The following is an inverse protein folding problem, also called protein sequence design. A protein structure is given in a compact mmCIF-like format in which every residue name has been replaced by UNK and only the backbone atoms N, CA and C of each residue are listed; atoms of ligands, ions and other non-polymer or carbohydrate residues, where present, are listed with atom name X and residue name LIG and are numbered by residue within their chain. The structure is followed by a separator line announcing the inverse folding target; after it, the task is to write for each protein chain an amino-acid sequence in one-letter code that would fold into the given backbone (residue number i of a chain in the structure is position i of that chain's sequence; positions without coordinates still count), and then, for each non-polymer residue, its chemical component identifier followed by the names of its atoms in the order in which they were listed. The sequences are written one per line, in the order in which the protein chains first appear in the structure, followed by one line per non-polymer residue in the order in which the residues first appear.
data_IF_316880877062
#
_entry.id   IF_316880877062
#
_cell.length_a   1.000
_cell.length_b   1.000
_cell.length_c   1.000
_cell.angle_alpha   90.00
_cell.angle_beta   90.00
_cell.angle_gamma   90.00
#
_symmetry.space_group_name_H-M   'P 1'
#
loop_
_entity.id
_entity.type
_entity.pdbx_description
1 polymer ?
#
# COMPACT_ATOMS: atom_id res chain seq x y z
N UNK A 1 38.22 -26.87 -76.96
CA UNK A 1 38.11 -25.54 -75.92
C UNK A 1 37.61 -25.68 -74.79
N UNK A 2 38.30 -25.13 -73.68
CA UNK A 2 38.11 -24.56 -72.13
C UNK A 2 36.67 -23.76 -72.37
N UNK A 3 35.44 -24.45 -71.62
CA UNK A 3 34.98 -23.64 -70.35
C UNK A 3 34.86 -24.27 -68.98
N UNK A 4 35.41 -23.21 -68.04
CA UNK A 4 35.48 -23.72 -66.47
C UNK A 4 33.93 -22.80 -66.94
N UNK A 5 32.83 -23.72 -65.59
CA UNK A 5 31.47 -22.68 -64.70
C UNK A 5 31.86 -23.51 -63.31
N UNK A 6 31.75 -21.81 -62.65
CA UNK A 6 31.50 -22.40 -60.75
C UNK A 6 30.63 -22.94 -60.55
N UNK A 7 31.13 -23.91 -59.26
CA UNK A 7 30.46 -24.30 -58.26
C UNK A 7 30.29 -23.22 -57.57
N UNK A 8 28.99 -22.49 -57.06
CA UNK A 8 28.54 -21.43 -55.86
C UNK A 8 28.41 -22.27 -54.82
N UNK A 9 29.15 -22.56 -54.04
CA UNK A 9 28.31 -22.79 -52.41
C UNK A 9 27.62 -21.82 -51.90
N UNK A 10 26.61 -22.05 -51.34
CA UNK A 10 25.35 -21.01 -51.46
C UNK A 10 25.76 -21.52 -49.65
N UNK A 11 26.57 -20.51 -48.98
CA UNK A 11 26.72 -20.74 -47.21
C UNK A 11 25.72 -19.89 -46.56
N UNK A 12 25.34 -20.37 -45.73
CA UNK A 12 24.79 -19.70 -44.81
C UNK A 12 25.53 -19.28 -43.82
N UNK A 13 25.22 -17.57 -43.61
CA UNK A 13 26.04 -16.88 -42.83
C UNK A 13 24.67 -16.39 -42.05
N UNK A 14 24.64 -16.89 -40.82
CA UNK A 14 24.11 -16.98 -39.61
C UNK A 14 24.95 -15.72 -38.76
N UNK A 15 24.76 -14.28 -38.78
CA UNK A 15 25.13 -13.46 -37.55
C UNK A 15 24.76 -12.26 -38.06
N UNK A 16 24.55 -11.52 -36.76
CA UNK A 16 23.97 -10.26 -36.33
C UNK A 16 22.97 -9.78 -36.37
N UNK A 17 21.93 -9.80 -35.22
CA UNK A 17 20.87 -8.96 -34.87
C UNK A 17 21.25 -8.93 -32.74
N UNK A 18 22.44 -9.08 -32.51
CA UNK A 18 22.87 -9.13 -31.50
C UNK A 18 23.40 -7.63 -30.85
N UNK A 19 22.79 -6.69 -31.67
CA UNK A 19 24.06 -5.18 -31.13
C UNK A 19 22.94 -4.21 -31.24
N UNK A 20 21.46 -4.20 -31.19
CA UNK A 20 20.78 -3.10 -31.14
C UNK A 20 19.67 -3.22 -29.83
N UNK A 21 20.07 -4.01 -29.02
CA UNK A 21 19.35 -3.69 -27.69
C UNK A 21 20.20 -3.62 -26.56
N UNK A 22 20.80 -4.17 -26.84
CA UNK A 22 21.93 -3.42 -25.44
C UNK A 22 22.75 -1.61 -25.45
N UNK A 23 22.06 -0.90 -26.45
CA UNK A 23 22.39 0.33 -27.02
C UNK A 23 21.04 0.96 -26.24
N UNK A 24 19.80 0.41 -26.39
CA UNK A 24 18.55 1.07 -25.57
C UNK A 24 18.55 1.44 -24.47
N UNK A 25 19.24 0.45 -23.24
CA UNK A 25 19.28 1.06 -21.90
C UNK A 25 20.59 1.70 -21.89
N UNK A 26 21.24 1.58 -22.45
CA UNK A 26 22.33 2.47 -22.11
C UNK A 26 22.60 3.98 -22.64
N UNK A 27 21.63 4.52 -23.32
CA UNK A 27 21.10 5.95 -24.16
C UNK A 27 20.56 7.14 -23.40
N UNK A 28 19.83 6.26 -22.22
CA UNK A 28 19.19 7.57 -21.63
C UNK A 28 20.14 8.08 -20.29
N UNK A 29 21.18 8.44 -20.90
CA UNK A 29 22.19 9.93 -20.21
C UNK A 29 21.10 10.90 -19.65
N UNK A 30 20.79 11.65 -18.69
CA UNK A 30 20.91 12.85 -19.22
C UNK A 30 21.56 13.57 -19.39
N UNK A 31 21.53 14.69 -20.39
CA UNK A 31 22.49 15.64 -21.05
C UNK A 31 22.65 16.90 -19.74
N UNK A 32 23.66 15.95 -19.49
CA UNK A 32 24.65 17.39 -18.24
C UNK A 32 25.04 18.95 -18.71
N UNK A 33 23.54 18.86 -19.98
CA UNK A 33 23.21 20.87 -20.44
C UNK A 33 22.28 21.32 -19.76
N UNK A 34 21.15 20.47 -18.66
CA UNK A 34 20.28 20.97 -18.00
C UNK A 34 20.61 21.15 -16.82
N UNK A 35 21.92 21.02 -16.19
CA UNK A 35 22.01 21.52 -14.87
C UNK A 35 22.33 22.85 -14.57
N UNK A 36 21.68 23.75 -14.98
CA UNK A 36 21.49 25.04 -14.97
C UNK A 36 21.23 25.30 -13.62
N UNK A 37 21.30 26.11 -12.80
CA UNK A 37 20.83 26.79 -11.81
C UNK A 37 19.58 26.20 -11.30
N UNK A 38 19.87 24.82 -10.31
CA UNK A 38 18.79 24.43 -9.77
C UNK A 38 17.85 25.35 -8.39
N UNK A 39 17.80 26.40 -8.65
CA UNK A 39 17.38 27.81 -7.55
C UNK A 39 16.04 28.31 -8.33
N UNK A 40 16.03 27.74 -9.46
CA UNK A 40 14.55 28.50 -10.45
C UNK A 40 13.77 26.90 -10.76
N UNK A 41 13.59 26.34 -9.99
CA UNK A 41 12.40 25.01 -9.78
C UNK A 41 12.08 24.84 -8.82
N UNK A 42 12.04 25.81 -7.65
CA UNK A 42 11.31 26.12 -6.81
C UNK A 42 10.09 27.04 -7.45
N UNK A 43 8.83 25.81 -8.02
CA UNK A 43 7.74 26.22 -8.12
C UNK A 43 6.39 25.94 -7.01
N UNK A 44 5.89 27.06 -6.17
CA UNK A 44 5.25 27.53 -5.49
C UNK A 44 3.91 26.20 -5.19
N UNK A 45 4.25 25.27 -6.18
CA UNK A 45 3.17 24.47 -6.06
C UNK A 45 3.19 23.31 -5.24
N UNK A 46 2.31 22.65 -4.59
CA UNK A 46 2.68 21.74 -3.74
C UNK A 46 1.96 20.32 -3.99
N UNK A 47 2.38 18.81 -3.76
CA UNK A 47 2.16 17.93 -3.92
C UNK A 47 0.47 17.95 -3.30
N UNK A 48 -0.50 18.14 -3.11
CA UNK A 48 -1.60 18.50 -2.71
C UNK A 48 -2.11 19.37 -4.07
N UNK A 49 -1.70 20.09 -4.56
CA UNK A 49 -2.65 20.96 -5.88
C UNK A 49 -1.61 20.50 -7.35
N UNK A 50 -0.48 19.43 -6.79
CA UNK A 50 -0.17 19.59 -8.48
C UNK A 50 -1.08 18.49 -9.39
N UNK A 51 -1.67 17.56 -8.78
CA UNK A 51 -2.97 17.56 -9.73
C UNK A 51 -4.43 17.31 -8.76
N UNK A 52 -5.44 18.12 -9.20
CA UNK A 52 -6.52 18.16 -8.53
C UNK A 52 -7.49 16.73 -8.47
N UNK A 53 -7.20 16.01 -9.50
CA UNK A 53 -7.56 14.39 -9.72
C UNK A 53 -7.07 13.52 -8.71
N UNK A 54 -6.46 13.66 -8.13
CA UNK A 54 -5.17 12.73 -7.37
C UNK A 54 -5.12 13.11 -5.87
N UNK A 55 -5.78 12.81 -5.21
CA UNK A 55 -5.31 13.06 -3.48
C UNK A 55 -4.09 12.21 -3.39
N UNK A 56 -3.11 13.23 -2.73
CA UNK A 56 -1.81 12.84 -2.03
C UNK A 56 -2.20 13.08 -0.43
N UNK A 57 -1.62 11.65 -0.25
CA UNK A 57 -1.59 11.30 0.87
C UNK A 57 -0.20 10.74 1.92
N UNK A 58 -0.23 10.74 3.23
CA UNK A 58 1.09 10.63 4.26
C UNK A 58 0.54 9.96 5.12
N UNK A 59 1.35 8.88 5.55
CA UNK A 59 1.21 8.43 7.10
C UNK A 59 2.00 8.94 7.79
N UNK A 60 1.33 9.62 8.88
CA UNK A 60 2.55 10.01 10.11
C UNK A 60 2.65 9.65 11.22
N UNK A 61 3.52 9.65 12.06
CA UNK A 61 4.24 9.27 13.27
C UNK A 61 3.66 10.69 13.64
N UNK A 62 2.90 10.22 14.89
CA UNK A 62 2.27 10.85 16.04
C UNK A 62 2.88 11.94 16.98
N UNK A 63 4.03 11.09 17.06
CA UNK A 63 5.18 11.67 17.75
C UNK A 63 6.06 12.54 16.87
N UNK A 64 6.15 12.62 16.42
CA UNK A 64 7.28 13.30 14.87
C UNK A 64 5.82 14.60 14.72
N UNK A 65 4.56 14.55 14.31
CA UNK A 65 3.93 15.15 14.17
C UNK A 65 3.55 16.23 15.38
N UNK A 66 3.81 15.78 16.26
CA UNK A 66 3.31 16.70 17.72
C UNK A 66 4.85 17.41 17.87
N UNK A 67 6.09 16.86 18.43
CA UNK A 67 7.35 17.28 18.69
C UNK A 67 8.56 17.60 17.51
N UNK A 68 7.84 17.97 16.25
CA UNK A 68 8.76 18.36 15.02
C UNK A 68 8.49 19.14 14.00
N UNK A 69 8.06 20.68 14.04
CA UNK A 69 7.89 21.97 13.69
C UNK A 69 7.82 21.29 11.98
N UNK A 70 8.69 20.86 11.54
CA UNK A 70 9.57 20.94 10.42
C UNK A 70 8.61 19.49 9.49
N UNK A 71 8.51 18.76 10.58
CA UNK A 71 7.26 17.40 10.00
C UNK A 71 6.08 17.93 9.80
N UNK A 72 5.17 18.29 10.91
CA UNK A 72 4.17 18.61 11.05
C UNK A 72 3.86 20.40 9.48
N UNK A 73 4.75 20.99 9.26
CA UNK A 73 4.74 22.18 8.45
C UNK A 73 4.33 21.05 6.77
N UNK A 74 5.32 20.29 6.99
CA UNK A 74 5.60 19.21 5.20
C UNK A 74 4.56 18.43 5.22
N UNK A 75 3.35 17.89 6.62
CA UNK A 75 2.51 17.46 6.66
C UNK A 75 1.18 18.42 6.06
N UNK A 76 1.27 19.66 6.97
CA UNK A 76 0.67 20.31 6.21
C UNK A 76 0.32 21.16 4.65
N UNK A 77 1.42 21.47 4.24
CA UNK A 77 1.69 22.10 2.69
C UNK A 77 1.41 21.55 1.93
N UNK A 78 2.09 19.49 2.03
CA UNK A 78 2.08 19.22 1.03
C UNK A 78 1.03 18.46 0.81
N UNK A 79 -0.03 17.68 1.85
CA UNK A 79 -0.57 16.94 1.75
C UNK A 79 -2.06 16.85 1.87
N UNK A 80 -3.10 16.43 1.27
CA UNK A 80 -4.35 16.52 1.44
C UNK A 80 -5.10 15.48 2.19
N UNK A 81 -4.53 14.11 2.26
CA UNK A 81 -4.96 12.87 2.70
C UNK A 81 -3.76 12.41 3.98
N UNK A 82 -4.16 12.12 5.30
CA UNK A 82 -3.48 11.65 6.14
C UNK A 82 -3.85 10.23 6.62
N UNK A 83 -2.72 9.43 7.32
CA UNK A 83 -2.95 7.76 7.99
C UNK A 83 -2.26 8.38 8.95
N UNK A 84 -2.69 7.47 9.99
CA UNK A 84 -1.83 7.34 11.03
C UNK A 84 -0.68 5.82 10.80
N UNK A 85 0.74 6.08 10.98
CA UNK A 85 1.43 4.83 10.79
C UNK A 85 1.13 3.82 11.91
N UNK A 86 0.73 3.86 13.21
CA UNK A 86 0.27 3.31 14.20
C UNK A 86 -0.78 3.21 15.14
N UNK A 87 -0.91 4.48 15.24
CA UNK A 87 -2.15 4.93 16.49
C UNK A 87 -3.43 4.47 15.92
N UNK A 88 -3.85 3.75 14.83
CA UNK A 88 -5.09 3.28 14.56
C UNK A 88 -5.10 1.80 14.24
N UNK A 89 -4.06 1.07 14.36
CA UNK A 89 -4.04 -0.09 14.55
C UNK A 89 -5.01 -0.72 15.92
N UNK A 90 -5.31 -2.05 15.72
CA UNK A 90 -5.99 -2.93 16.56
C UNK A 90 -5.20 -2.57 17.81
N UNK A 91 -4.15 -2.91 18.43
CA UNK A 91 -3.31 -2.57 19.42
C UNK A 91 -3.16 -1.38 20.29
N UNK A 92 -3.24 -0.03 19.47
CA UNK A 92 -3.14 0.97 19.76
C UNK A 92 -4.91 1.47 20.23
N UNK A 93 -5.62 0.94 19.21
CA UNK A 93 -6.72 1.24 19.78
C UNK A 93 -7.68 0.42 20.82
N UNK A 94 -7.62 -0.67 21.22
CA UNK A 94 -8.17 -1.44 22.04
C UNK A 94 -6.68 -2.34 22.65
N UNK A 95 -5.73 -1.31 23.79
CA UNK A 95 -5.01 -2.15 24.49
C UNK A 95 -5.05 -3.24 25.37
N UNK A 96 -6.80 -3.09 25.99
CA UNK A 96 -6.93 -4.47 26.96
C UNK A 96 -8.49 -4.48 26.05
N UNK A 97 -8.71 -6.05 26.48
CA UNK A 97 -10.22 -6.21 26.26
C UNK A 97 -11.44 -5.38 27.04
N UNK A 98 -12.13 -4.77 26.52
CA UNK A 98 -13.46 -3.89 26.28
C UNK A 98 -12.66 -2.55 26.64
N UNK A 99 -11.28 -2.51 27.00
CA UNK A 99 -10.98 -0.86 26.85
C UNK A 99 -10.65 -0.20 25.55
N UNK A 100 -10.77 0.89 25.31
CA UNK A 100 -10.42 1.47 23.50
C UNK A 100 -9.79 2.69 24.17
N UNK A 101 -9.24 3.07 25.33
CA UNK A 101 -8.73 4.55 25.47
C UNK A 101 -7.79 4.34 24.47
N UNK A 102 -7.54 4.47 23.35
CA UNK A 102 -6.86 4.49 22.14
C UNK A 102 -7.62 5.37 21.33
N UNK A 103 -9.02 5.42 21.37
CA UNK A 103 -9.87 5.95 20.95
C UNK A 103 -10.17 7.99 21.38
N UNK A 104 -9.04 7.44 22.47
CA UNK A 104 -9.38 8.87 23.04
C UNK A 104 -7.93 10.06 22.89
N UNK A 105 -7.30 8.90 21.76
CA UNK A 105 -6.16 10.20 21.10
C UNK A 105 -6.41 11.11 19.81
N UNK A 106 -6.48 11.78 19.60
CA UNK A 106 -7.28 13.08 18.50
C UNK A 106 -6.50 13.98 17.87
N UNK A 107 -5.19 13.38 18.01
CA UNK A 107 -3.92 13.93 17.30
C UNK A 107 -4.31 13.85 15.66
N UNK A 108 -4.49 12.75 15.42
CA UNK A 108 -4.64 12.28 13.98
C UNK A 108 -5.92 13.33 13.01
N UNK A 109 -7.01 13.67 13.99
CA UNK A 109 -8.32 14.44 13.30
C UNK A 109 -7.53 16.15 13.57
N UNK A 110 -7.03 16.14 14.96
CA UNK A 110 -6.59 17.49 14.72
C UNK A 110 -5.65 17.84 14.19
N UNK A 111 -5.17 16.95 13.20
CA UNK A 111 -4.35 17.49 12.16
C UNK A 111 -4.73 17.84 11.14
N UNK A 112 -5.80 16.31 10.86
CA UNK A 112 -6.75 16.73 9.43
C UNK A 112 -7.25 17.74 9.83
N UNK A 113 -7.96 18.53 10.62
CA UNK A 113 -9.34 19.19 10.41
C UNK A 113 -8.62 20.60 10.54
N UNK A 114 -7.25 20.93 11.13
CA UNK A 114 -6.71 21.94 11.24
C UNK A 114 -5.86 22.30 10.26
N UNK A 115 -5.27 21.59 9.15
CA UNK A 115 -4.52 21.22 8.60
C UNK A 115 -5.35 21.43 6.84
N UNK A 116 -6.27 22.21 6.86
CA UNK A 116 -7.80 22.44 5.60
C UNK A 116 -8.03 21.15 5.73
N UNK A 117 -8.66 20.58 6.79
CA UNK A 117 -9.85 19.49 6.57
C UNK A 117 -9.32 18.12 5.70
N UNK A 118 -8.48 17.57 5.93
CA UNK A 118 -7.48 17.01 5.23
C UNK A 118 -8.72 15.62 5.37
N UNK A 119 -8.64 14.93 4.31
CA UNK A 119 -9.21 13.47 4.46
C UNK A 119 -8.28 12.57 5.53
N UNK A 120 -8.90 11.46 6.28
CA UNK A 120 -8.19 10.73 7.06
C UNK A 120 -8.68 9.49 6.82
N UNK A 121 -7.63 8.44 6.41
CA UNK A 121 -8.10 7.00 6.35
C UNK A 121 -7.14 6.41 7.41
N UNK A 122 -8.32 5.35 8.01
CA UNK A 122 -7.84 4.65 9.20
C UNK A 122 -7.01 2.95 8.84
N UNK A 123 -6.04 2.95 9.31
CA UNK A 123 -5.56 2.08 8.94
C UNK A 123 -4.96 0.88 10.28
N UNK A 124 -5.46 -0.03 10.69
CA UNK A 124 -6.32 -0.87 10.50
C UNK A 124 -7.42 -1.83 11.00
N UNK A 125 -8.49 -1.90 10.53
CA UNK A 125 -9.40 -2.39 11.62
C UNK A 125 -8.68 -3.88 12.03
N UNK A 126 -8.53 -5.02 11.22
CA UNK A 126 -8.30 -6.21 11.08
C UNK A 126 -6.80 -6.44 10.60
N UNK A 127 -5.97 -7.05 11.14
CA UNK A 127 -4.45 -7.10 10.80
C UNK A 127 -4.06 -8.34 11.59
N UNK A 128 -3.06 -9.73 10.24
CA UNK A 128 -3.09 -10.43 11.45
C UNK A 128 -1.69 -10.27 12.26
N UNK A 129 -0.82 -8.79 12.07
CA UNK A 129 0.05 -8.28 12.95
C UNK A 129 -0.69 -7.19 13.77
N UNK A 130 -0.18 -6.58 14.62
CA UNK A 130 0.05 -5.64 15.54
C UNK A 130 -1.77 -5.84 16.41
N UNK A 131 -1.69 -7.14 16.91
CA UNK A 131 -2.57 -7.44 17.47
C UNK A 131 -2.13 -7.24 19.19
N UNK A 132 -3.10 -6.50 20.28
CA UNK A 132 -2.92 -6.43 21.38
C UNK A 132 -2.76 -7.53 22.29
N UNK A 133 -2.21 -7.86 22.87
CA UNK A 133 -1.30 -9.45 23.73
C UNK A 133 -2.70 -10.30 24.30
N UNK A 134 -3.54 -8.99 24.76
CA UNK A 134 -4.57 -10.18 25.22
C UNK A 134 -5.38 -10.89 24.26
N UNK A 135 -5.45 -10.47 23.09
CA UNK A 135 -6.09 -11.76 21.99
C UNK A 135 -5.28 -13.09 22.03
N UNK A 136 -4.03 -13.03 22.21
CA UNK A 136 -3.06 -14.16 21.99
C UNK A 136 -3.20 -15.60 23.77
N UNK A 137 -4.07 -14.37 24.28
CA UNK A 137 -4.09 -14.45 25.90
C UNK A 137 -5.64 -15.04 25.88
N UNK A 138 -6.74 -14.65 25.43
CA UNK A 138 -8.07 -15.16 24.75
C UNK A 138 -7.73 -16.16 23.89
N UNK A 139 -6.76 -16.56 23.06
CA UNK A 139 -6.74 -17.38 22.07
C UNK A 139 -5.90 -18.96 22.71
N UNK A 140 -4.76 -18.73 23.28
CA UNK A 140 -4.68 -19.90 24.66
C UNK A 140 -5.63 -20.49 25.55
N UNK A 141 -6.35 -19.05 25.79
CA UNK A 141 -7.75 -20.04 27.33
C UNK A 141 -9.04 -20.04 26.89
N UNK A 142 -9.11 -20.20 25.51
CA UNK A 142 -10.69 -20.33 25.31
C UNK A 142 -10.05 -21.86 24.40
N UNK A 143 -11.45 -22.69 25.27
CA UNK A 143 -11.70 -23.85 24.05
C UNK A 143 -11.56 -23.79 22.89
N UNK A 144 -10.82 -24.90 22.16
CA UNK A 144 -11.18 -24.73 20.85
C UNK A 144 -12.77 -24.78 20.06
N UNK A 145 -13.21 -25.59 20.86
CA UNK A 145 -15.09 -25.47 20.34
C UNK A 145 -15.50 -24.56 20.63
N UNK A 146 -14.85 -23.32 21.24
CA UNK A 146 -16.09 -22.25 21.72
C UNK A 146 -15.36 -20.89 20.98
N UNK A 147 -13.63 -20.98 20.00
CA UNK A 147 -13.14 -20.01 20.00
C UNK A 147 -13.60 -19.08 18.82
N UNK A 148 -14.33 -20.06 18.14
CA UNK A 148 -15.02 -19.22 16.75
C UNK A 148 -16.14 -18.25 17.44
N UNK A 149 -16.67 -18.29 18.24
CA UNK A 149 -17.74 -17.66 18.61
C UNK A 149 -17.26 -16.69 19.45
N UNK A 150 -16.42 -17.14 20.23
CA UNK A 150 -15.59 -15.69 20.83
C UNK A 150 -14.76 -14.63 20.23
N UNK A 151 -14.29 -15.45 19.08
CA UNK A 151 -13.09 -14.71 18.00
C UNK A 151 -14.74 -13.78 17.50
N UNK A 152 -15.40 -14.67 16.71
CA UNK A 152 -16.00 -13.59 16.44
C UNK A 152 -16.81 -12.40 16.58
N UNK A 153 -17.54 -12.49 18.15
CA UNK A 153 -17.93 -11.40 19.04
C UNK A 153 -16.65 -10.33 19.30
N UNK A 154 -15.21 -10.78 19.73
CA UNK A 154 -14.04 -9.84 19.54
C UNK A 154 -14.40 -8.74 18.38
N UNK A 155 -14.01 -9.80 17.45
CA UNK A 155 -14.21 -9.18 15.76
C UNK A 155 -15.21 -8.06 15.55
N UNK A 156 -16.54 -8.62 15.78
CA UNK A 156 -17.64 -7.69 15.21
C UNK A 156 -17.69 -6.15 16.67
N UNK A 157 -17.39 -6.56 17.72
CA UNK A 157 -17.29 -5.59 18.70
C UNK A 157 -16.06 -4.55 18.57
N UNK A 158 -14.85 -4.95 18.50
CA UNK A 158 -13.79 -3.65 18.13
C UNK A 158 -14.28 -3.23 16.65
N UNK A 159 -14.56 -3.63 15.89
CA UNK A 159 -14.88 -2.53 14.32
C UNK A 159 -16.03 -2.37 14.89
N UNK A 160 -17.07 -2.90 15.14
CA UNK A 160 -18.66 -1.59 15.81
C UNK A 160 -17.92 -0.74 16.87
N UNK A 161 -17.40 -1.08 17.75
CA UNK A 161 -17.14 0.17 18.11
C UNK A 161 -16.22 1.04 17.52
N UNK A 162 -15.16 1.05 17.26
CA UNK A 162 -14.00 1.96 16.04
C UNK A 162 -14.72 2.50 15.09
N UNK A 163 -15.47 1.80 14.37
CA UNK A 163 -16.10 2.19 13.23
C UNK A 163 -17.45 3.79 13.75
N UNK A 164 -18.04 3.41 14.95
CA UNK A 164 -19.21 4.24 15.13
C UNK A 164 -18.69 5.21 15.70
N UNK A 165 -17.12 5.55 16.83
CA UNK A 165 -16.53 6.55 17.42
C UNK A 165 -16.58 7.16 16.03
N UNK A 166 -15.02 7.02 15.06
CA UNK A 166 -14.86 7.71 13.81
C UNK A 166 -16.29 8.41 12.76
N UNK A 167 -17.32 7.69 13.21
CA UNK A 167 -18.40 7.98 12.01
C UNK A 167 -19.70 9.37 12.77
N UNK A 168 -19.73 8.88 14.52
CA UNK A 168 -20.44 9.70 14.90
C UNK A 168 -20.25 10.50 16.15
N UNK A 169 -19.50 10.58 16.90
CA UNK A 169 -18.58 11.03 17.42
C UNK A 169 -17.63 12.11 17.51
N UNK A 170 -17.34 12.24 15.89
CA UNK A 170 -16.47 12.88 15.39
C UNK A 170 -16.92 13.98 15.42
N UNK A 171 -16.30 15.14 16.14
CA UNK A 171 -16.86 16.93 16.13
C UNK A 171 -15.73 16.95 14.85
N UNK A 172 -14.68 15.95 14.25
CA UNK A 172 -13.92 16.65 13.51
C UNK A 172 -14.47 16.29 11.56
N UNK A 173 -15.34 17.19 11.32
CA UNK A 173 -16.27 17.19 10.09
C UNK A 173 -15.91 18.14 8.72
N UNK A 174 -15.69 17.25 7.30
CA UNK A 174 -15.63 18.34 6.54
C UNK A 174 -16.99 19.69 6.52
N UNK A 175 -16.37 20.68 5.14
CA UNK A 175 -17.22 21.65 5.22
C UNK A 175 -19.09 21.58 5.06
N UNK A 176 -19.26 20.12 4.85
CA UNK A 176 -20.40 19.59 4.37
C UNK A 176 -20.98 18.77 5.87
N UNK A 177 -20.44 18.54 7.26
CA UNK A 177 -21.10 18.13 7.85
C UNK A 177 -20.45 16.44 8.03
N UNK A 178 -19.78 16.18 7.14
CA UNK A 178 -19.44 15.24 7.20
C UNK A 178 -18.34 14.37 7.69
N UNK A 179 -17.85 13.19 8.56
CA UNK A 179 -16.46 13.03 9.26
C UNK A 179 -15.60 12.84 8.50
N UNK A 180 -14.38 13.49 8.85
CA UNK A 180 -12.49 13.63 8.01
C UNK A 180 -12.28 12.11 8.16
N UNK A 181 -12.72 11.00 8.92
CA UNK A 181 -12.32 9.45 8.39
C UNK A 181 -13.55 9.42 7.38
N UNK A 182 -12.88 8.90 5.99
CA UNK A 182 -13.46 8.80 4.48
C UNK A 182 -13.26 7.67 4.67
N UNK A 183 -12.45 6.47 5.01
CA UNK A 183 -12.34 5.35 5.03
C UNK A 183 -11.29 4.45 5.62
N UNK A 184 -11.10 3.17 5.77
CA UNK A 184 -10.49 1.99 6.71
C UNK A 184 -10.59 1.28 5.40
N UNK A 185 -8.87 0.85 6.04
CA UNK A 185 -8.60 -0.47 5.53
C UNK A 185 -9.26 -1.23 6.75
N UNK A 186 -10.16 -2.32 6.29
CA UNK A 186 -11.12 -3.62 6.87
C UNK A 186 -10.14 -4.50 7.72
N UNK A 187 -9.27 -5.15 6.60
CA UNK A 187 -8.81 -6.29 6.48
C UNK A 187 -7.50 -5.81 5.79
N UNK A 188 -5.99 -5.82 6.25
CA UNK A 188 -4.97 -5.85 5.76
C UNK A 188 -4.00 -6.98 5.80
N UNK A 189 -3.51 -7.74 4.67
CA UNK A 189 -2.44 -8.55 4.41
C UNK A 189 -2.45 -9.91 4.92
N UNK A 190 -4.14 -10.23 4.40
CA UNK A 190 -4.59 -11.32 4.40
C UNK A 190 -4.32 -12.60 3.82
N UNK A 191 -3.07 -12.06 2.33
CA UNK A 191 -2.63 -13.04 1.61
C UNK A 191 -0.93 -13.33 2.32
N UNK A 192 -0.25 -14.53 1.96
CA UNK A 192 1.05 -14.98 1.93
C UNK A 192 1.52 -14.49 -0.11
N UNK A 193 2.67 -14.05 0.04
CA UNK A 193 3.50 -14.17 -1.02
C UNK A 193 3.15 -14.83 -2.67
N UNK A 194 3.12 -16.24 -2.39
CA UNK A 194 2.30 -17.34 -2.98
C UNK A 194 0.54 -17.12 -3.94
N UNK A 195 -0.05 -16.39 -3.14
CA UNK A 195 -1.16 -16.29 -3.07
C UNK A 195 -2.34 -16.89 -2.18
N UNK A 196 -1.87 -17.99 -1.18
CA UNK A 196 -2.38 -18.19 -0.29
C UNK A 196 -2.85 -17.41 0.98
N UNK A 197 -4.16 -18.01 2.06
CA UNK A 197 -4.50 -17.06 2.88
C UNK A 197 -3.32 -17.26 3.83
N UNK A 198 -3.32 -16.49 4.25
CA UNK A 198 -2.33 -16.17 5.73
C UNK A 198 -2.58 -16.60 6.58
N UNK A 199 -1.95 -17.62 7.68
CA UNK A 199 -2.47 -18.85 8.40
C UNK A 199 -2.65 -20.33 8.09
N UNK A 200 -3.47 -20.18 6.40
CA UNK A 200 -3.25 -21.64 5.66
C UNK A 200 -2.00 -22.52 6.19
N UNK A 201 -2.59 -23.66 5.94
CA UNK A 201 -1.55 -24.90 5.85
C UNK A 201 -1.25 -25.39 7.88
N UNK A 202 -1.00 -26.44 7.49
CA UNK A 202 -0.28 -27.34 8.98
C UNK A 202 0.91 -26.95 9.49
N UNK A 203 2.17 -26.79 8.74
CA UNK A 203 3.12 -25.71 9.52
C UNK A 203 2.94 -24.30 9.23
N UNK A 204 2.71 -23.07 10.32
CA UNK A 204 3.38 -22.12 10.10
C UNK A 204 4.84 -21.96 10.36
N UNK A 205 5.40 -21.98 9.17
CA UNK A 205 6.72 -22.20 8.70
C UNK A 205 7.72 -20.79 9.69
N UNK A 206 7.03 -19.67 9.93
CA UNK A 206 7.40 -18.88 11.07
C UNK A 206 6.37 -18.17 11.27
N UNK A 207 5.94 -18.78 13.27
CA UNK A 207 4.64 -17.77 13.57
C UNK A 207 4.62 -16.56 13.72
N UNK A 208 5.72 -15.71 13.44
CA UNK A 208 5.90 -14.13 12.98
C UNK A 208 5.56 -13.72 11.85
N UNK A 209 5.72 -14.46 10.87
CA UNK A 209 4.87 -13.74 9.62
C UNK A 209 3.81 -14.32 9.03
N UNK A 210 3.39 -15.70 9.53
CA UNK A 210 2.09 -16.50 8.52
C UNK A 210 1.01 -16.99 9.43
N UNK A 211 1.26 -16.41 10.69
CA UNK A 211 -0.17 -16.56 11.71
C UNK A 211 -1.02 -15.77 11.47
N UNK A 212 -1.92 -16.21 11.64
CA UNK A 212 -3.19 -14.88 11.46
C UNK A 212 -4.23 -15.68 11.91
N UNK A 213 -4.52 -14.88 13.93
CA UNK A 213 -5.26 -15.12 14.87
C UNK A 213 -6.24 -15.37 14.49
N UNK A 214 -7.38 -14.57 13.14
CA UNK A 214 -8.03 -14.57 12.82
C UNK A 214 -8.58 -15.64 11.93
N UNK A 215 -7.70 -15.70 10.92
CA UNK A 215 -8.13 -16.77 10.12
C UNK A 215 -7.86 -18.34 10.99
N UNK A 216 -7.22 -18.33 11.85
CA UNK A 216 -6.79 -19.68 12.67
C UNK A 216 -8.68 -19.95 13.85
N UNK A 217 -9.15 -18.94 13.86
CA UNK A 217 -10.20 -19.21 14.91
C UNK A 217 -11.23 -18.79 14.40
N UNK A 218 -11.68 -18.10 13.00
CA UNK A 218 -13.06 -18.23 11.98
C UNK A 218 -12.74 -18.30 10.79
N UNK A 219 -12.18 -19.71 10.96
CA UNK A 219 -12.73 -20.53 9.68
C UNK A 219 -13.81 -21.55 9.15
N UNK A 220 -14.85 -21.11 8.36
CA UNK A 220 -15.62 -21.50 8.00
C UNK A 220 -16.13 -21.87 6.50
N UNK A 221 -16.62 -23.12 6.09
CA UNK A 221 -16.62 -23.82 4.83
C UNK A 221 -16.13 -24.62 4.74
N UNK A 222 -16.08 -25.25 3.33
CA UNK A 222 -15.84 -26.68 3.36
C UNK A 222 -14.49 -27.19 2.23
N UNK A 223 -13.88 -25.95 1.11
CA UNK A 223 -12.77 -25.21 0.74
C UNK A 223 -11.78 -24.23 1.67
N UNK A 224 -10.33 -24.72 1.42
CA UNK A 224 -9.52 -23.74 1.60
C UNK A 224 -9.42 -22.12 1.24
N UNK A 225 -10.37 -22.02 0.11
CA UNK A 225 -10.89 -20.32 0.14
C UNK A 225 -12.42 -20.16 0.55
N UNK A 226 -13.29 -20.80 0.93
CA UNK A 226 -14.10 -20.56 1.76
C UNK A 226 -13.59 -20.31 3.17
N UNK A 227 -12.73 -21.01 4.21
CA UNK A 227 -12.09 -20.97 5.21
C UNK A 227 -11.54 -19.69 5.41
N UNK A 228 -10.54 -19.56 4.01
CA UNK A 228 -9.59 -18.36 4.66
C UNK A 228 -10.50 -16.65 4.26
N UNK A 229 -11.33 -16.63 3.02
CA UNK A 229 -11.98 -15.44 3.18
C UNK A 229 -13.38 -15.41 4.08
N UNK A 230 -13.71 -16.37 5.28
CA UNK A 230 -14.52 -16.21 6.01
C UNK A 230 -14.57 -15.00 7.12
N UNK A 231 -13.53 -14.69 7.81
CA UNK A 231 -13.11 -13.83 8.57
C UNK A 231 -12.85 -12.59 7.93
N UNK A 232 -12.36 -12.35 6.31
CA UNK A 232 -12.70 -11.19 6.13
C UNK A 232 -14.26 -10.78 5.52
N UNK A 233 -14.83 -11.55 5.13
CA UNK A 233 -16.19 -11.14 4.91
C UNK A 233 -17.07 -10.79 5.82
N UNK A 234 -16.76 -11.42 6.91
CA UNK A 234 -17.06 -10.96 8.56
C UNK A 234 -17.00 -9.49 9.33
N UNK A 235 -15.15 -9.54 8.84
CA UNK A 235 -15.30 -8.05 8.88
C UNK A 235 -15.42 -6.94 8.12
N UNK A 236 -15.54 -6.90 6.77
CA UNK A 236 -16.58 -5.71 6.03
C UNK A 236 -18.05 -5.61 6.10
N UNK A 237 -18.26 -7.03 6.37
CA UNK A 237 -20.31 -6.86 6.93
C UNK A 237 -20.43 -6.01 8.46
N UNK A 238 -19.36 -6.46 9.44
CA UNK A 238 -19.11 -6.07 11.07
C UNK A 238 -19.16 -4.08 10.41
N UNK A 239 -18.14 -4.03 9.58
CA UNK A 239 -17.38 -2.46 8.77
C UNK A 239 -18.97 -1.57 8.94
N UNK A 240 -19.54 -2.60 7.62
CA UNK A 240 -20.58 -1.68 6.57
C UNK A 240 -21.80 -1.82 7.47
N UNK A 241 -22.00 -2.74 8.41
CA UNK A 241 -23.53 -2.41 9.58
C UNK A 241 -23.46 -1.39 10.43
N UNK A 242 -21.69 -1.28 11.27
CA UNK A 242 -21.51 -0.29 12.16
C UNK A 242 -21.50 1.27 11.67
N UNK A 243 -21.01 1.15 10.69
CA UNK A 243 -21.00 2.77 9.20
C UNK A 243 -22.40 2.98 9.01
N UNK A 244 -23.69 1.86 8.47
CA UNK A 244 -24.87 1.94 8.40
C UNK A 244 -25.44 2.37 9.43
N UNK A 245 -25.50 1.76 10.70
CA UNK A 245 -26.15 1.99 12.16
C UNK A 245 -25.51 3.54 12.51
N UNK A 246 -24.20 3.88 12.04
CA UNK A 246 -23.70 5.41 12.46
C UNK A 246 -24.73 6.46 11.49
N UNK A 247 -25.02 6.07 10.50
CA UNK A 247 -25.39 7.10 9.54
C UNK A 247 -24.73 7.40 8.30
N UNK A 248 -23.05 6.53 8.42
CA UNK A 248 -22.42 7.47 7.83
C UNK A 248 -22.61 6.47 6.33
N UNK A 249 -23.26 6.89 5.28
CA UNK A 249 -23.31 5.74 4.67
C UNK A 249 -22.03 6.05 3.41
N UNK A 250 -21.57 6.84 3.59
CA UNK A 250 -20.91 7.50 2.47
C UNK A 250 -18.89 6.65 2.65
N UNK A 251 -18.87 6.46 3.93
CA UNK A 251 -17.40 5.74 4.32
C UNK A 251 -16.95 4.31 3.40
N UNK A 252 -16.05 4.84 3.22
CA UNK A 252 -15.33 3.92 2.14
C UNK A 252 -14.62 2.09 2.41
N UNK A 253 -14.77 1.30 1.98
CA UNK A 253 -14.29 0.51 2.65
C UNK A 253 -13.29 0.00 2.02
N UNK A 254 -11.81 -0.48 2.15
CA UNK A 254 -10.77 -1.30 1.62
C UNK A 254 -10.24 -2.19 2.27
N UNK A 255 -9.68 -2.93 1.40
CA UNK A 255 -9.14 -4.40 1.55
C UNK A 255 -7.54 -3.52 1.30
N UNK A 256 -6.41 -3.89 2.07
CA UNK A 256 -5.01 -3.60 1.49
C UNK A 256 -4.41 -4.11 1.61
N UNK A 257 -3.24 -5.05 0.91
CA UNK A 257 -2.01 -6.05 0.84
C UNK A 257 -0.89 -5.50 0.27
N UNK A 258 0.15 -5.90 0.43
CA UNK A 258 1.69 -5.58 -0.23
C UNK A 258 1.59 -6.64 -1.44
N UNK A 259 2.64 -5.92 -2.29
CA UNK A 259 3.44 -7.49 -3.43
C UNK A 259 2.32 -7.58 -4.21
N UNK A 260 1.14 -6.75 -4.62
CA UNK A 260 0.67 -6.62 -5.70
C UNK A 260 2.07 -7.09 -7.08
N UNK A 261 3.08 -5.38 -7.12
CA UNK A 261 4.30 -5.11 -8.18
C UNK A 261 5.25 -6.09 -8.23
N UNK A 262 4.78 -7.38 -7.18
CA UNK A 262 5.83 -8.32 -7.47
C UNK A 262 5.14 -10.17 -8.12
N UNK A 263 3.90 -10.07 -6.94
CA UNK A 263 3.35 -11.30 -7.28
C UNK A 263 2.26 -11.49 -7.65
N UNK A 264 2.04 -12.10 -8.90
CA UNK A 264 0.75 -12.13 -9.93
C UNK A 264 0.22 -13.35 -9.34
N UNK A 265 0.39 -14.45 -8.59
CA UNK A 265 -0.34 -15.09 -7.85
C UNK A 265 -0.88 -14.67 -6.68
N UNK A 266 -0.02 -13.75 -6.00
CA UNK A 266 -0.76 -12.61 -4.93
C UNK A 266 -2.11 -11.64 -5.69
N UNK A 267 -1.51 -11.15 -6.70
CA UNK A 267 -1.74 -10.52 -7.36
C UNK A 267 -3.94 -10.82 -7.95
N UNK A 268 -3.42 -11.97 -8.16
CA UNK A 268 -4.81 -12.99 -8.82
C UNK A 268 -5.57 -13.19 -7.23
N UNK A 269 -5.18 -13.79 -6.53
CA UNK A 269 -5.92 -14.17 -5.34
C UNK A 269 -6.87 -13.03 -5.25
N UNK A 270 -5.93 -11.75 -4.81
CA UNK A 270 -6.66 -10.27 -3.94
C UNK A 270 -7.81 -10.14 -4.89
N UNK A 271 -7.68 -10.44 -6.23
CA UNK A 271 -8.04 -9.66 -7.67
C UNK A 271 -9.73 -10.42 -7.35
N UNK A 272 -9.28 -12.11 -7.12
CA UNK A 272 -10.69 -13.10 -6.56
C UNK A 272 -11.22 -12.71 -5.76
N UNK A 273 -10.62 -12.45 -4.38
CA UNK A 273 -11.50 -11.83 -3.11
C UNK A 273 -11.87 -10.72 -3.21
N UNK A 274 -11.43 -9.59 -3.85
CA UNK A 274 -12.46 -8.47 -4.17
C UNK A 274 -13.97 -8.50 -4.50
N UNK A 275 -13.77 -9.12 -5.85
CA UNK A 275 -14.79 -9.43 -6.82
C UNK A 275 -15.50 -10.33 -6.11
N UNK A 276 -15.11 -11.34 -5.17
CA UNK A 276 -16.01 -12.40 -4.20
C UNK A 276 -17.08 -11.29 -3.22
N UNK A 277 -16.33 -10.41 -2.19
CA UNK A 277 -16.51 -9.34 -1.41
C UNK A 277 -17.47 -8.17 -2.35
N UNK A 278 -16.98 -7.91 -3.20
CA UNK A 278 -18.11 -7.27 -4.34
C UNK A 278 -19.57 -7.62 -4.60
N UNK A 279 -19.49 -8.97 -4.31
CA UNK A 279 -20.97 -9.24 -4.53
C UNK A 279 -21.98 -9.63 -3.32
N UNK A 280 -20.94 -9.24 -2.07
CA UNK A 280 -21.34 -9.00 -0.80
C UNK A 280 -22.19 -8.04 -0.66
N UNK A 281 -23.43 -8.12 0.31
CA UNK A 281 -24.19 -6.95 1.00
C UNK A 281 -24.43 -6.85 2.13
N UNK A 282 -24.70 -6.09 2.62
CA UNK A 282 -25.02 -5.37 4.39
C UNK A 282 -25.59 -4.02 4.29
N UNK A 283 -27.11 -4.06 4.25
CA UNK A 283 -28.34 -2.75 4.62
C UNK A 283 -28.36 -2.66 3.00
N UNK A 284 -28.18 -3.28 2.10
CA UNK A 284 -28.43 -2.91 0.49
C UNK A 284 -27.42 -2.65 -0.32
N UNK A 285 -26.16 -2.39 0.48
CA UNK A 285 -24.91 -1.96 -0.66
C UNK A 285 -23.99 -3.13 -0.50
N UNK A 286 -22.88 -2.81 -1.59
CA UNK A 286 -21.78 -3.77 -1.19
C UNK A 286 -20.62 -3.81 -0.02
N UNK A 287 -20.44 -5.04 0.24
CA UNK A 287 -19.60 -4.46 1.61
C UNK A 287 -18.37 -4.09 1.64
N UNK A 288 -17.39 -4.02 0.46
CA UNK A 288 -16.48 -3.01 -0.33
C UNK A 288 -16.86 -2.31 -1.16
N UNK A 289 -15.94 -0.93 -0.84
CA UNK A 289 -15.56 -0.28 -1.70
C UNK A 289 -14.31 -0.10 -2.98
N UNK A 290 -13.03 -0.35 -2.37
CA UNK A 290 -11.95 -0.46 -2.56
C UNK A 290 -11.04 -1.18 -2.55
N UNK A 291 -9.61 -1.36 -3.56
CA UNK A 291 -8.64 -2.06 -2.67
C UNK A 291 -7.02 -1.23 -2.72
N UNK A 292 -6.42 -1.43 -2.09
CA UNK A 292 -5.39 -1.16 -1.40
C UNK A 292 -3.86 -1.62 -2.00
N UNK A 293 -3.23 -0.85 -2.82
CA UNK A 293 -1.70 -1.69 -3.14
C UNK A 293 -0.72 -0.78 -2.44
N UNK A 294 -0.26 -0.95 -1.39
CA UNK A 294 0.68 -0.79 -0.57
C UNK A 294 1.70 -0.22 -1.10
N UNK A 295 2.36 -0.81 -1.94
CA UNK A 295 3.46 -0.58 -3.03
C UNK A 295 4.69 -0.28 -2.29
N UNK A 296 5.31 -1.07 -1.28
CA UNK A 296 6.48 -1.07 -0.37
C UNK A 296 7.37 -1.32 -1.62
N UNK A 297 7.91 -0.97 -2.32
CA UNK A 297 8.78 -1.01 -3.61
C UNK A 297 10.30 -1.29 -3.20
N UNK A 298 11.30 -1.20 -4.02
CA UNK A 298 12.36 -1.09 -4.14
C UNK A 298 13.46 -0.77 -5.11
N UNK A 299 14.16 -0.26 -5.56
CA UNK A 299 15.11 0.10 -7.03
C UNK A 299 15.03 -0.92 -7.98
N UNK A 300 14.37 -2.34 -7.46
CA UNK A 300 14.77 -3.24 -8.37
C UNK A 300 13.43 -3.59 -9.15
N UNK A 301 12.59 -3.40 -8.37
CA UNK A 301 10.78 -3.90 -8.57
C UNK A 301 10.43 -3.38 -10.16
N UNK A 302 9.95 -4.42 -10.42
CA UNK A 302 9.55 -4.12 -12.58
C UNK A 302 8.71 -3.13 -12.40
N UNK A 303 8.66 -1.93 -13.44
CA UNK A 303 7.67 -1.11 -13.68
C UNK A 303 7.07 -2.04 -14.83
N UNK A 304 6.97 -2.03 -15.94
CA UNK A 304 6.04 -2.96 -17.08
C UNK A 304 6.62 -4.36 -17.06
N UNK A 305 6.01 -5.20 -18.33
CA UNK A 305 6.75 -6.36 -18.36
C UNK A 305 7.55 -6.33 -19.68
N UNK A 306 8.83 -6.85 -19.05
CA UNK A 306 9.73 -6.83 -20.11
C UNK A 306 9.70 -8.07 -20.72
N UNK A 307 8.94 -8.87 -20.44
CA UNK A 307 9.20 -10.37 -20.98
C UNK A 307 7.83 -11.32 -20.12
N UNK A 308 7.20 -12.02 -20.84
CA UNK A 308 5.80 -13.01 -21.31
C UNK A 308 6.15 -13.69 -19.36
N UNK A 309 6.70 -13.79 -18.83
CA UNK A 309 7.25 -14.70 -17.63
C UNK A 309 7.40 -13.50 -16.45
N UNK A 310 7.42 -12.63 -16.34
CA UNK A 310 7.85 -11.77 -15.09
C UNK A 310 6.55 -12.23 -14.33
N UNK A 311 7.00 -12.47 -12.91
CA UNK A 311 6.20 -12.97 -11.76
C UNK A 311 5.21 -11.67 -11.12
N UNK A 312 5.45 -10.30 -11.74
CA UNK A 312 4.80 -9.36 -10.93
C UNK A 312 5.23 -8.11 -11.84
N UNK A 313 4.55 -6.96 -12.01
CA UNK A 313 5.33 -5.63 -11.96
C UNK A 313 4.04 -4.53 -11.89
N UNK A 314 4.44 -3.14 -11.52
CA UNK A 314 3.41 -2.06 -11.32
C UNK A 314 2.20 -2.05 -12.26
N UNK A 315 2.67 -2.08 -13.35
CA UNK A 315 1.56 -1.67 -14.58
C UNK A 315 0.09 -2.68 -14.32
N UNK A 316 0.70 -3.99 -14.33
CA UNK A 316 0.20 -5.15 -13.88
C UNK A 316 -0.93 -5.50 -13.10
N UNK A 317 0.01 -4.66 -11.70
CA UNK A 317 -0.81 -4.54 -10.28
C UNK A 317 -1.70 -3.23 -10.68
N UNK A 318 -1.50 -2.48 -11.40
CA UNK A 318 -2.39 -1.46 -11.43
C UNK A 318 -3.55 -1.55 -12.46
N UNK A 319 -3.42 -2.07 -13.45
CA UNK A 319 -4.31 -2.67 -14.04
C UNK A 319 -5.47 -4.05 -13.71
N UNK A 320 -4.95 -4.40 -13.19
CA UNK A 320 -5.64 -5.88 -12.23
C UNK A 320 -6.95 -5.12 -11.25
N UNK A 321 -5.93 -4.24 -10.62
CA UNK A 321 -6.73 -3.80 -9.79
C UNK A 321 -8.41 -2.55 -10.39
N UNK A 322 -7.83 -2.21 -11.28
CA UNK A 322 -8.95 -1.31 -12.13
C UNK A 322 -9.64 -2.46 -12.60
N UNK A 323 -9.56 -3.81 -13.11
CA UNK A 323 -10.57 -4.40 -13.44
C UNK A 323 -11.93 -4.97 -12.47
N UNK A 324 -11.23 -4.46 -11.15
CA UNK A 324 -12.03 -5.08 -10.19
C UNK A 324 -13.46 -3.80 -10.38
N UNK A 325 -13.20 -2.64 -10.86
CA UNK A 325 -14.65 -1.97 -11.15
C UNK A 325 -14.46 -1.21 -9.60
N UNK A 326 -13.50 -1.19 -8.61
CA UNK A 326 -13.73 -0.89 -7.24
C UNK A 326 -12.62 0.54 -7.47
N UNK A 327 -12.96 1.19 -5.94
CA UNK A 327 -11.75 2.12 -5.80
C UNK A 327 -10.22 1.39 -5.47
N UNK A 328 -9.25 2.03 -6.54
CA UNK A 328 -7.57 1.76 -6.02
C UNK A 328 -7.40 2.87 -5.55
N UNK A 329 -6.67 2.61 -4.73
CA UNK A 329 -5.26 3.42 -3.67
C UNK A 329 -4.60 3.00 -3.72
N UNK A 330 -3.63 3.50 -4.15
CA UNK A 330 -1.74 3.42 -3.73
C UNK A 330 -1.87 3.99 -2.69
N UNK A 331 -1.66 2.76 -1.59
CA UNK A 331 -2.04 3.14 0.17
C UNK A 331 -0.78 3.37 0.89
N UNK A 332 0.40 2.90 0.47
CA UNK A 332 1.46 3.11 1.22
C UNK A 332 2.57 3.13 0.73
N UNK A 333 3.21 4.06 -0.54
CA UNK A 333 4.29 4.23 -1.74
C UNK A 333 5.27 4.34 -0.47
N UNK A 334 6.77 3.40 -0.84
CA UNK A 334 7.67 3.99 -0.83
C UNK A 334 8.73 2.93 -1.34
N UNK A 335 9.99 3.62 -1.75
CA UNK A 335 10.83 2.61 -2.64
C UNK A 335 12.16 2.78 -2.21
N UNK A 336 12.78 1.66 -1.46
CA UNK A 336 13.92 1.38 -0.86
C UNK A 336 15.01 1.71 -1.98
N UNK A 337 16.23 2.21 -1.42
CA UNK A 337 17.31 2.17 -2.10
C UNK A 337 18.38 0.98 -1.95
N UNK A 338 18.29 0.35 -0.41
CA UNK A 338 18.89 -0.57 0.48
C UNK A 338 19.15 -1.61 -0.50
N UNK A 339 20.66 -2.62 -0.78
CA UNK A 339 20.66 -3.23 -1.20
C UNK A 339 20.18 -4.28 -0.18
N UNK A 340 19.19 -5.46 -0.62
CA UNK A 340 18.66 -6.63 -0.13
C UNK A 340 19.61 -7.37 -0.13
N UNK A 341 20.14 -8.06 1.17
CA UNK A 341 20.17 -9.38 1.63
C UNK A 341 19.58 -10.66 1.20
N UNK A 342 20.00 -11.58 0.58
CA UNK A 342 18.91 -12.34 0.16
C UNK A 342 19.89 -13.67 0.36
N UNK A 343 19.02 -14.39 1.53
CA UNK A 343 19.92 -15.74 2.21
C UNK A 343 21.19 -15.43 2.80
N UNK A 344 21.40 -14.32 3.48
CA UNK A 344 22.24 -13.75 4.35
C UNK A 344 23.80 -13.30 3.09
N UNK A 345 23.50 -13.00 2.40
CA UNK A 345 24.76 -12.48 1.21
C UNK A 345 24.01 -11.17 0.81
N UNK A 346 24.75 -10.44 0.51
CA UNK A 346 24.39 -9.17 0.05
C UNK A 346 24.61 -9.81 -1.49
N UNK A 347 24.05 -10.00 -2.72
CA UNK A 347 23.71 -10.38 -4.04
C UNK A 347 25.20 -9.85 -4.46
N UNK A 348 25.49 -10.48 -5.49
CA UNK A 348 26.45 -9.94 -6.79
C UNK A 348 26.45 -8.42 -6.62
N UNK A 349 25.55 -7.31 -6.61
CA UNK A 349 24.69 -6.54 -7.11
C UNK A 349 26.15 -5.17 -6.78
N UNK A 350 26.47 -4.94 -7.97
CA UNK A 350 27.66 -4.25 -8.47
C UNK A 350 26.97 -2.47 -8.59
N UNK A 351 25.31 -2.43 -8.44
CA UNK A 351 24.95 -0.79 -8.48
C UNK A 351 25.68 -0.53 -7.16
N UNK A 352 25.63 1.15 -7.77
CA UNK A 352 26.10 2.05 -7.28
C UNK A 352 24.98 2.81 -6.12
N UNK A 353 25.30 3.75 -5.06
CA UNK A 353 24.06 3.95 -5.16
C UNK A 353 22.97 5.48 -6.14
N UNK A 354 24.05 5.83 -7.11
CA UNK A 354 23.59 6.68 -7.83
C UNK A 354 22.89 6.13 -8.60
N UNK A 355 22.97 4.40 -9.06
CA UNK A 355 21.91 4.07 -10.00
C UNK A 355 20.64 3.62 -9.31
N UNK A 356 20.57 3.38 -7.75
CA UNK A 356 19.65 3.16 -7.08
C UNK A 356 18.99 4.38 -6.87
N UNK A 357 19.23 5.57 -6.78
CA UNK A 357 19.05 6.55 -6.69
C UNK A 357 17.96 7.12 -8.04
N UNK A 358 18.49 6.91 -9.09
CA UNK A 358 18.14 6.72 -10.26
C UNK A 358 16.53 5.89 -10.61
N UNK A 359 16.51 5.10 -10.40
CA UNK A 359 15.75 4.00 -10.30
C UNK A 359 14.91 4.10 -9.10
N UNK A 360 14.85 4.68 -8.17
CA UNK A 360 14.26 5.27 -6.91
C UNK A 360 13.35 6.32 -7.35
N UNK A 361 13.86 7.20 -8.13
CA UNK A 361 13.25 8.33 -8.80
C UNK A 361 12.45 7.95 -9.89
N UNK A 362 13.08 7.00 -11.08
CA UNK A 362 12.35 6.82 -12.00
C UNK A 362 10.88 5.84 -11.30
N UNK A 363 10.90 5.05 -10.24
CA UNK A 363 9.56 4.80 -10.01
C UNK A 363 8.28 5.53 -8.89
N UNK A 364 9.01 6.35 -8.16
CA UNK A 364 8.21 7.64 -8.04
C UNK A 364 7.52 8.34 -9.13
N UNK A 365 8.28 8.65 -10.42
CA UNK A 365 8.01 8.92 -11.80
C UNK A 365 6.57 8.06 -12.29
N UNK A 366 6.91 6.94 -12.30
CA UNK A 366 6.27 5.81 -12.99
C UNK A 366 4.81 5.77 -12.37
N UNK A 367 4.85 5.85 -10.82
CA UNK A 367 3.72 5.00 -10.06
C UNK A 367 2.19 5.96 -10.69
N UNK A 368 2.23 7.38 -10.01
CA UNK A 368 1.46 8.28 -10.42
C UNK A 368 1.27 8.52 -11.95
N UNK A 369 2.05 8.36 -13.13
CA UNK A 369 1.98 8.19 -14.36
C UNK A 369 1.16 6.96 -15.07
N UNK A 370 1.26 6.06 -14.81
CA UNK A 370 0.56 4.93 -14.48
C UNK A 370 -1.04 4.68 -13.90
N UNK A 371 -0.84 5.11 -12.74
CA UNK A 371 -1.95 5.55 -11.86
C UNK A 371 -3.03 5.94 -12.59
N UNK A 372 -2.80 7.38 -13.30
CA UNK A 372 -3.77 8.03 -13.99
C UNK A 372 -4.05 7.87 -15.35
N UNK A 373 -3.34 7.19 -16.42
CA UNK A 373 -3.34 6.48 -17.47
C UNK A 373 -4.53 5.22 -17.02
N UNK A 374 -4.00 4.48 -16.73
CA UNK A 374 -4.55 3.43 -16.39
C UNK A 374 -6.25 3.27 -15.52
N UNK A 375 -6.13 4.25 -14.06
CA UNK A 375 -7.29 4.12 -13.29
C UNK A 375 -8.32 5.05 -13.57
N UNK A 376 -9.54 5.27 -14.15
CA UNK A 376 -10.38 6.23 -14.71
C UNK A 376 -10.41 7.17 -13.38
N UNK A 377 -10.69 8.13 -13.54
CA UNK A 377 -11.16 9.31 -12.70
C UNK A 377 -11.94 8.87 -10.87
N UNK A 378 -13.17 8.18 -11.39
CA UNK A 378 -14.18 7.75 -10.55
C UNK A 378 -13.69 6.68 -9.96
N UNK A 379 -13.01 6.10 -9.94
CA UNK A 379 -12.15 4.82 -9.44
C UNK A 379 -10.64 5.42 -8.52
N UNK A 380 -10.18 6.24 -8.97
CA UNK A 380 -9.48 6.97 -8.34
C UNK A 380 -8.99 7.73 -6.29
N UNK A 381 -9.38 6.53 -5.68
CA UNK A 381 -8.74 7.26 -4.36
C UNK A 381 -7.70 7.92 -3.87
N UNK A 382 -6.58 7.63 -4.63
CA UNK A 382 -5.19 8.53 -4.38
C UNK A 382 -4.42 7.90 -4.55
N UNK A 383 -3.01 8.46 -3.64
CA UNK A 383 -1.60 8.37 -3.34
C UNK A 383 -1.12 8.64 -2.42
N UNK A 384 -0.98 7.56 -1.40
CA UNK A 384 -0.52 7.80 0.05
C UNK A 384 1.15 6.86 0.43
N UNK A 385 1.51 8.09 0.51
CA UNK A 385 3.04 7.91 0.31
C UNK A 385 3.61 7.20 2.46
N UNK A 386 4.40 6.55 2.32
CA UNK A 386 4.75 5.93 3.83
C UNK A 386 5.77 6.65 4.16
N UNK A 387 5.98 7.23 5.39
CA UNK A 387 6.43 8.26 5.75
C UNK A 387 6.99 9.30 5.13
N UNK A 388 6.94 10.45 6.08
CA UNK A 388 7.31 12.22 5.18
C UNK A 388 8.45 11.86 4.84
N UNK A 389 9.36 11.82 5.30
CA UNK A 389 10.79 11.55 5.14
C UNK A 389 12.00 10.39 5.54
N UNK A 390 13.00 10.43 5.25
CA UNK A 390 13.81 9.09 5.41
C UNK A 390 14.16 9.22 6.59
N UNK A 391 14.01 10.00 7.35
CA UNK A 391 14.19 10.18 8.76
C UNK A 391 13.40 9.12 10.00
N UNK A 392 11.94 9.34 9.50
CA UNK A 392 10.69 8.58 10.09
C UNK A 392 10.62 7.28 9.28
N UNK A 393 11.31 6.85 8.16
CA UNK A 393 10.90 5.65 7.51
C UNK A 393 10.81 4.53 8.10
N UNK A 394 9.77 4.05 8.53
CA UNK A 394 9.75 2.35 8.71
C UNK A 394 11.10 1.47 8.36
N UNK A 395 11.43 1.49 7.42
CA UNK A 395 12.33 1.03 6.97
C UNK A 395 14.20 1.51 7.39
N UNK A 396 14.28 2.35 8.09
CA UNK A 396 15.43 2.39 9.10
C UNK A 396 15.54 1.34 10.11
N UNK A 397 14.32 0.56 10.25
CA UNK A 397 14.44 -0.07 12.11
C UNK A 397 14.89 -1.70 11.00
N UNK A 398 14.43 -1.67 9.92
CA UNK A 398 14.99 -3.20 8.99
C UNK A 398 15.64 -3.64 8.31
N UNK A 399 16.10 -2.18 7.51
CA UNK A 399 17.21 -2.23 6.21
C UNK A 399 18.14 -0.71 7.21
N UNK A 400 19.28 -1.46 6.98
CA UNK A 400 20.42 -0.02 7.26
C UNK A 400 20.55 0.91 6.17
N UNK A 401 19.62 2.00 6.57
CA UNK A 401 19.64 2.79 5.70
C UNK A 401 18.88 2.96 4.70
N UNK A 402 17.42 2.63 4.23
CA UNK A 402 16.69 2.46 3.15
C UNK A 402 16.71 3.41 2.33
N UNK A 403 16.40 4.83 2.84
CA UNK A 403 16.03 5.82 2.22
C UNK A 403 14.98 5.87 1.38
N UNK A 404 13.91 5.27 1.97
CA UNK A 404 12.98 4.98 0.85
C UNK A 404 11.92 5.85 0.50
N UNK A 405 12.01 7.24 0.88
CA UNK A 405 10.76 8.29 1.28
C UNK A 405 11.76 9.34 -0.03
N UNK A 406 10.30 10.15 -0.49
CA UNK A 406 10.98 11.03 -1.11
C UNK A 406 11.60 12.30 -0.32
N UNK A 407 11.69 12.98 0.74
CA UNK A 407 12.46 13.94 1.63
C UNK A 407 13.48 13.35 2.68
N UNK A 408 14.96 14.05 2.32
CA UNK A 408 16.30 13.30 2.77
C UNK A 408 15.99 13.38 4.76
N UNK A 409 16.98 12.74 4.79
CA UNK A 409 17.16 12.61 6.44
C UNK A 409 17.36 13.69 7.14
N UNK A 410 18.32 14.87 6.74
CA UNK A 410 18.68 15.91 7.57
C UNK A 410 18.21 17.06 7.44
N UNK A 411 17.60 17.90 6.21
CA UNK A 411 16.83 19.11 5.90
C UNK A 411 15.80 18.81 5.63
N UNK A 412 14.88 17.84 5.22
CA UNK A 412 13.69 17.27 4.34
C UNK A 412 13.94 18.19 2.89
N UNK A 413 15.01 18.28 2.40
CA UNK A 413 15.10 18.88 1.42
C UNK A 413 14.42 17.59 0.08
N UNK A 414 13.22 17.78 -0.83
CA UNK A 414 12.94 16.51 -1.55
C UNK A 414 14.02 15.99 -2.17
N UNK A 415 14.57 15.11 -2.56
CA UNK A 415 15.01 14.28 -2.86
C UNK A 415 14.62 14.02 -4.39
N UNK A 416 13.57 14.31 -4.89
CA UNK A 416 12.96 14.28 -6.09
C UNK A 416 11.75 15.42 -6.17
N UNK A 417 11.82 15.57 -7.78
CA UNK A 417 11.56 17.12 -8.07
C UNK A 417 9.81 16.98 -8.14
N UNK A 418 9.24 17.80 -8.06
CA UNK A 418 7.76 17.81 -7.70
C UNK A 418 7.10 17.31 -9.31
N UNK A 419 7.64 18.17 -10.31
CA UNK A 419 7.28 17.51 -11.39
C UNK A 419 6.78 16.02 -11.65
N UNK A 420 7.22 15.01 -10.71
CA UNK A 420 6.74 13.85 -10.50
C UNK A 420 5.13 13.82 -10.32
N UNK A 421 4.56 14.20 -9.46
CA UNK A 421 3.50 14.55 -9.69
C UNK A 421 2.63 15.16 -10.83
N UNK A 422 3.18 16.06 -11.37
CA UNK A 422 2.53 17.57 -12.34
C UNK A 422 2.34 17.14 -13.45
N UNK A 423 2.80 16.45 -14.26
CA UNK A 423 2.76 16.67 -15.66
C UNK A 423 1.37 15.99 -15.97
N UNK A 424 0.90 16.49 -17.42
CA UNK A 424 -0.72 15.91 -17.72
C UNK A 424 -0.34 15.01 -18.74
#
# INVERSE_FOLDING_TARGET
MKKIIFITVMGLSILSCKKTIENAEKSVKPSNKNIANTSALVGNERLQTANPDVKVGVAISLSDYTNNSLYSDLVKQEYNSITAENAMKFSALQPNENNFTGLDNTIIEHAAMYNGRKRIHGHALIWYFSNPSWITYVENNTPQAERYNRFKGILEAHISKVVKHYARESIYQDANGKPLMKSWDVVNEAFNDNGTYRGSGDAVSDKDKDYSVWYRNLQQGSTDEEKGRHHIELAFRAARKAANEAGDYDLKLFYNDYGHEYSKAKTNAIYNLVNYLKTKTEGGKPIIDGVGLQFHMNYTTKTKDIAENANGNIEYAIRKMKETGLKVHISELDVSIAKREINGSINNDTTTESERKGAQYYRYYFVPQAYRSIVPDNQRWGITLWNVGDSDSWLNKVENNGFATLYNQSSYTKNILMSVFMMD
#
